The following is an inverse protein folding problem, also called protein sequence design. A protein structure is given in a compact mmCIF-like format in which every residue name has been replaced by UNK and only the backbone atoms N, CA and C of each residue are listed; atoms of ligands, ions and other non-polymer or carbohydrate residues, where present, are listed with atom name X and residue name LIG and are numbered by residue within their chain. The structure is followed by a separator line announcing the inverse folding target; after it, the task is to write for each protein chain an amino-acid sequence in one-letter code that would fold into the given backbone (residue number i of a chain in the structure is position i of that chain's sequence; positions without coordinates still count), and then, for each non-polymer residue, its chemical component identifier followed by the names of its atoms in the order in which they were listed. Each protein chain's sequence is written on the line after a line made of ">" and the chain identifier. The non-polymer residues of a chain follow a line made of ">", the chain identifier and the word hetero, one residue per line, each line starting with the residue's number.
data_IF_363404259063
#
_entry.id   IF_363404259063
#
_cell.length_a   1.000
_cell.length_b   1.000
_cell.length_c   1.000
_cell.angle_alpha   90.00
_cell.angle_beta   90.00
_cell.angle_gamma   90.00
#
_symmetry.space_group_name_H-M   'P 1'
#
loop_
_entity.id
_entity.type
_entity.pdbx_description
1 polymer ?
#
# COMPACT_ATOMS: atom_id res chain seq x y z
N UNK A 1 4.28 30.78 -8.73
CA UNK A 1 5.13 30.67 -7.71
C UNK A 1 6.67 30.52 -7.82
N UNK A 2 7.79 30.76 -7.67
CA UNK A 2 9.50 29.81 -7.99
C UNK A 2 8.80 28.69 -7.12
N UNK A 3 9.57 27.93 -8.21
CA UNK A 3 9.67 26.08 -8.04
C UNK A 3 10.70 26.25 -6.70
N UNK A 4 10.20 25.89 -5.45
CA UNK A 4 10.91 25.67 -3.92
C UNK A 4 12.32 24.28 -4.19
N UNK A 5 13.38 24.51 -3.50
CA UNK A 5 14.76 23.48 -3.62
C UNK A 5 13.84 22.64 -2.56
N UNK A 6 13.69 21.75 -3.05
CA UNK A 6 13.92 20.81 -1.96
C UNK A 6 15.14 20.07 -1.17
N UNK A 7 14.75 19.31 -0.15
CA UNK A 7 15.92 18.98 0.44
C UNK A 7 16.47 17.55 -0.05
N UNK A 8 17.74 17.38 -0.57
CA UNK A 8 18.18 16.35 -1.35
C UNK A 8 18.34 15.21 -0.26
N UNK A 9 18.93 15.37 0.47
CA UNK A 9 19.41 14.10 1.66
C UNK A 9 17.64 14.07 2.45
N UNK A 10 16.83 14.51 2.74
CA UNK A 10 15.07 14.28 3.02
C UNK A 10 14.79 13.36 1.63
N UNK A 11 14.70 13.81 0.45
CA UNK A 11 14.32 13.52 -0.98
C UNK A 11 15.21 12.09 -0.83
N UNK A 12 16.52 11.74 -0.48
CA UNK A 12 16.45 10.34 -0.62
C UNK A 12 16.57 9.28 0.59
N UNK A 13 16.32 9.98 1.47
CA UNK A 13 15.91 9.06 2.61
C UNK A 13 14.47 8.92 2.27
N UNK A 14 13.68 10.03 1.88
CA UNK A 14 12.05 9.37 1.27
C UNK A 14 12.19 7.74 0.60
N UNK A 15 13.13 7.84 -0.36
CA UNK A 15 13.12 7.24 -1.57
C UNK A 15 13.87 5.80 -1.03
N UNK A 16 14.39 5.70 -0.36
CA UNK A 16 15.23 4.63 0.44
C UNK A 16 13.89 4.00 1.62
N UNK A 17 12.94 4.81 2.11
CA UNK A 17 12.17 4.27 2.80
C UNK A 17 10.83 3.68 1.93
N UNK A 18 10.33 4.88 0.75
CA UNK A 18 9.73 3.92 -0.23
C UNK A 18 10.12 2.66 -0.73
N UNK A 19 11.30 2.47 -1.24
CA UNK A 19 12.27 1.30 -1.61
C UNK A 19 11.77 -0.28 -0.64
N UNK A 20 12.13 0.13 0.49
CA UNK A 20 11.68 -0.76 1.58
C UNK A 20 10.35 -1.19 1.65
N UNK A 21 9.60 0.21 1.68
CA UNK A 21 7.82 -0.24 1.65
C UNK A 21 7.50 -1.39 0.60
N UNK A 22 7.58 -0.95 -0.53
CA UNK A 22 7.56 -2.04 -1.57
C UNK A 22 8.12 -3.08 -1.43
N UNK A 23 9.44 -3.59 -0.72
CA UNK A 23 10.29 -4.85 -0.78
C UNK A 23 9.38 -5.35 0.45
N UNK A 24 8.56 -4.60 1.64
CA UNK A 24 8.18 -5.42 2.76
C UNK A 24 6.62 -5.81 1.95
N UNK A 25 5.99 -4.88 1.90
CA UNK A 25 4.76 -5.31 0.67
C UNK A 25 4.56 -6.31 -0.33
N UNK A 26 5.55 -7.00 -0.72
CA UNK A 26 5.87 -7.91 -1.34
C UNK A 26 5.71 -9.38 -0.15
N UNK A 27 6.37 -8.91 0.63
CA UNK A 27 6.26 -10.38 2.13
C UNK A 27 5.10 -10.41 2.34
N UNK A 28 4.12 -9.40 3.01
CA UNK A 28 2.96 -8.82 3.34
C UNK A 28 1.95 -9.72 2.70
N UNK A 29 2.19 -8.99 1.45
CA UNK A 29 0.94 -9.55 0.70
C UNK A 29 1.27 -11.31 0.25
N UNK A 30 2.20 -11.85 0.36
CA UNK A 30 2.00 -13.25 0.23
C UNK A 30 2.22 -13.99 1.36
N UNK A 31 2.42 -13.36 2.57
CA UNK A 31 1.61 -13.44 3.80
C UNK A 31 0.20 -13.60 3.89
N UNK A 32 -0.24 -12.15 3.26
CA UNK A 32 -1.75 -12.08 3.84
C UNK A 32 -2.93 -12.77 2.77
N UNK A 33 -2.29 -13.38 1.72
CA UNK A 33 -2.53 -14.50 0.40
C UNK A 33 -2.83 -15.90 1.18
N UNK A 34 -2.15 -16.37 2.53
CA UNK A 34 -1.60 -17.51 2.69
C UNK A 34 -2.73 -17.43 4.19
N UNK A 35 -3.06 -16.52 4.84
CA UNK A 35 -4.01 -16.36 5.73
C UNK A 35 -5.76 -15.86 5.06
N UNK A 36 -5.81 -15.29 3.79
CA UNK A 36 -6.98 -15.14 3.10
C UNK A 36 -8.08 -16.33 3.12
N UNK A 37 -9.15 -16.71 3.91
CA UNK A 37 -10.35 -17.70 3.56
C UNK A 37 -11.56 -17.64 2.84
N UNK A 38 -11.56 -15.90 2.37
CA UNK A 38 -12.32 -15.65 1.22
C UNK A 38 -11.74 -15.54 0.10
N UNK A 39 -12.54 -16.33 -1.38
CA UNK A 39 -11.17 -16.57 -2.31
C UNK A 39 -11.63 -15.03 -3.38
N UNK A 40 -12.48 -14.34 -3.64
CA UNK A 40 -12.18 -13.29 -3.62
C UNK A 40 -11.71 -12.26 -3.46
N UNK A 41 -11.21 -11.91 -1.95
CA UNK A 41 -10.14 -11.08 -1.04
C UNK A 41 -9.01 -11.85 -2.13
N UNK A 42 -8.79 -13.00 -1.64
CA UNK A 42 -7.76 -13.63 -2.05
C UNK A 42 -7.34 -13.25 -4.04
N UNK A 43 -8.15 -13.74 -4.69
CA UNK A 43 -7.48 -13.11 -5.76
C UNK A 43 -7.58 -11.50 -5.68
N UNK A 44 -7.76 -10.64 -5.12
CA UNK A 44 -7.74 -9.36 -5.16
C UNK A 44 -5.92 -9.13 -4.73
N UNK A 45 -6.02 -9.60 -3.35
CA UNK A 45 -4.72 -9.03 -2.95
C UNK A 45 -3.53 -10.27 -3.94
N UNK A 46 -3.86 -11.51 -4.81
CA UNK A 46 -2.48 -11.96 -5.37
C UNK A 46 -2.43 -10.86 -6.90
N UNK A 47 -3.65 -9.64 -7.48
CA UNK A 47 -3.47 -8.81 -8.29
C UNK A 47 -2.51 -7.66 -7.50
N UNK A 48 -3.01 -7.76 -6.16
CA UNK A 48 -1.89 -6.35 -5.67
C UNK A 48 -0.79 -6.86 -5.55
N UNK A 49 -0.37 -8.12 -5.44
CA UNK A 49 0.89 -8.52 -4.86
C UNK A 49 1.67 -8.60 -6.35
N UNK A 50 1.05 -8.32 -8.00
CA UNK A 50 2.15 -8.49 -8.70
C UNK A 50 2.20 -6.88 -9.05
N UNK A 51 0.90 -5.79 -9.12
CA UNK A 51 1.67 -4.36 -8.77
C UNK A 51 2.50 -3.79 -7.88
N UNK A 52 2.57 -4.44 -6.58
CA UNK A 52 3.64 -3.95 -5.64
C UNK A 52 5.10 -4.67 -6.56
N UNK A 53 5.03 -6.03 -6.89
CA UNK A 53 6.13 -6.07 -7.35
C UNK A 53 6.87 -5.05 -8.86
N UNK A 54 5.76 -4.66 -9.31
CA UNK A 54 5.98 -3.84 -10.47
C UNK A 54 6.27 -2.07 -9.93
N UNK A 55 5.57 -1.75 -8.61
CA UNK A 55 6.06 -0.62 -8.08
C UNK A 55 7.60 -0.72 -7.57
N UNK A 56 7.92 -1.72 -6.86
CA UNK A 56 9.35 -2.33 -6.37
C UNK A 56 10.45 -1.53 -7.36
N UNK A 57 10.32 -2.20 -8.41
CA UNK A 57 10.81 -2.65 -10.39
C UNK A 57 10.85 -0.51 -10.21
N UNK A 58 9.74 -0.20 -10.80
CA UNK A 58 9.72 1.36 -10.57
C UNK A 58 10.57 1.89 -9.92
N UNK A 59 10.88 1.55 -8.76
CA UNK A 59 11.80 2.39 -7.81
C UNK A 59 12.98 2.10 -7.86
N UNK A 60 13.24 0.99 -8.71
CA UNK A 60 14.60 0.37 -9.01
C UNK A 60 15.42 0.83 -9.84
N UNK A 61 14.32 1.33 -11.19
CA UNK A 61 14.79 1.79 -12.32
C UNK A 61 14.70 3.65 -11.84
N UNK A 62 14.27 4.44 -10.77
CA UNK A 62 14.29 5.72 -10.08
C UNK A 62 15.53 5.82 -9.55
N UNK A 63 15.96 4.70 -8.34
CA UNK A 63 17.60 4.62 -8.06
C UNK A 63 18.52 4.51 -9.28
N UNK A 64 18.32 3.74 -10.41
CA UNK A 64 19.17 3.79 -11.42
C UNK A 64 19.80 5.00 -12.19
N UNK A 65 18.36 5.61 -12.63
CA UNK A 65 18.60 7.05 -13.19
C UNK A 65 19.19 8.04 -12.11
N UNK A 66 18.54 7.83 -10.80
CA UNK A 66 19.58 9.32 -10.19
C UNK A 66 21.02 8.80 -9.85
N UNK A 67 21.63 7.39 -10.25
CA UNK A 67 22.61 7.57 -9.42
C UNK A 67 22.71 6.90 -8.57
N UNK A 68 21.83 6.30 -7.67
CA UNK A 68 21.52 6.16 -5.88
C UNK A 68 22.24 4.81 -5.80
N UNK A 69 22.84 4.60 -4.85
CA UNK A 69 22.97 2.86 -4.32
C UNK A 69 21.67 2.47 -3.80
N UNK A 70 20.88 1.71 -4.51
CA UNK A 70 19.80 0.94 -3.99
C UNK A 70 19.92 0.25 -2.60
N UNK A 71 21.40 -0.62 -1.88
CA UNK A 71 21.92 -1.06 -1.42
C UNK A 71 21.83 -0.73 0.49
N UNK A 72 22.22 1.05 -0.16
CA UNK A 72 22.42 1.35 1.50
C UNK A 72 21.44 1.61 2.28
N UNK A 73 21.65 1.29 3.51
CA UNK A 73 20.64 1.22 4.88
C UNK A 73 20.73 2.60 5.31
N UNK A 74 19.90 2.82 5.44
CA UNK A 74 19.50 4.57 6.07
C UNK A 74 19.15 4.43 7.42
N UNK A 75 19.08 5.14 8.47
CA UNK A 75 18.81 4.62 9.94
C UNK A 75 16.54 4.19 10.02
N UNK A 76 16.19 5.44 9.07
CA UNK A 76 14.55 5.50 8.46
C UNK A 76 13.99 3.91 7.84
N UNK A 77 15.47 3.26 6.77
CA UNK A 77 14.79 2.18 5.90
C UNK A 77 14.63 1.17 7.02
N UNK A 78 15.64 0.86 7.95
CA UNK A 78 16.13 -0.17 8.91
C UNK A 78 14.95 -0.09 9.78
N UNK A 79 13.93 1.27 9.95
CA UNK A 79 12.68 0.94 10.92
C UNK A 79 11.52 0.72 10.17
N UNK A 80 11.34 1.03 8.65
CA UNK A 80 10.72 0.72 7.75
C UNK A 80 10.59 -1.12 7.75
N UNK A 81 11.75 -1.70 7.50
CA UNK A 81 12.33 -2.79 7.49
C UNK A 81 11.11 -3.47 8.98
N UNK A 82 11.97 -3.01 9.86
CA UNK A 82 11.07 -3.46 11.17
C UNK A 82 9.77 -3.64 11.24
N UNK A 83 9.07 -2.60 10.72
CA UNK A 83 7.66 -2.15 10.80
C UNK A 83 7.20 -3.57 9.51
N UNK A 84 7.65 -3.91 8.86
CA UNK A 84 7.23 -4.15 7.38
C UNK A 84 7.39 -6.25 7.97
N UNK A 85 8.78 -6.64 8.78
CA UNK A 85 8.60 -7.77 9.34
C UNK A 85 7.82 -7.97 10.36
N UNK A 86 7.42 -6.85 11.46
CA UNK A 86 6.42 -6.96 12.28
C UNK A 86 4.55 -7.36 12.25
N UNK A 87 4.28 -6.73 10.96
CA UNK A 87 3.43 -7.01 10.33
C UNK A 87 3.33 -8.53 10.05
N UNK A 88 3.78 -8.77 9.23
CA UNK A 88 4.32 -10.32 8.62
C UNK A 88 4.05 -10.89 10.05
N UNK A 89 5.00 -10.41 11.05
CA UNK A 89 5.08 -11.37 12.02
C UNK A 89 3.50 -11.83 13.10
N UNK A 90 2.77 -10.52 12.68
CA UNK A 90 1.14 -10.61 13.44
C UNK A 90 0.33 -11.51 13.07
N UNK A 91 0.55 -11.60 11.32
CA UNK A 91 0.27 -12.13 10.48
C UNK A 91 0.14 -14.07 10.35
N UNK A 92 1.49 -14.72 10.87
CA UNK A 92 1.97 -15.39 10.87
C UNK A 92 0.97 -16.14 12.78
N UNK A 93 1.75 -15.27 13.73
CA UNK A 93 0.76 -15.30 15.17
C UNK A 93 -0.59 -15.91 15.08
N UNK A 94 -1.13 -15.13 13.89
CA UNK A 94 -2.69 -15.20 14.17
C UNK A 94 -3.20 -16.64 12.98
N UNK A 95 -2.18 -16.91 12.32
CA UNK A 95 -2.64 -18.09 11.67
C UNK A 95 -2.19 -19.45 12.65
N UNK A 96 -1.21 -19.24 13.67
CA UNK A 96 -1.01 -20.23 14.43
C UNK A 96 -1.26 -20.63 15.67
N UNK A 97 -2.13 -19.31 16.21
CA UNK A 97 -3.17 -19.36 17.68
C UNK A 97 -4.22 -18.91 17.46
N UNK A 98 -4.99 -18.67 15.76
CA UNK A 98 -6.35 -18.78 15.67
C UNK A 98 -6.77 -19.61 14.78
N UNK A 99 -8.25 -19.50 13.88
CA UNK A 99 -8.16 -20.00 13.40
C UNK A 99 -8.33 -18.83 12.34
N UNK A 100 -8.94 -19.47 10.79
CA UNK A 100 -8.84 -18.75 9.64
C UNK A 100 -9.49 -17.34 9.61
N UNK A 101 -10.70 -17.21 10.01
CA UNK A 101 -11.64 -16.17 10.35
C UNK A 101 -10.71 -14.65 10.94
N UNK A 102 -10.38 -15.19 12.19
CA UNK A 102 -8.62 -14.29 12.64
C UNK A 102 -7.89 -14.15 12.06
N UNK A 103 -6.93 -14.94 11.49
CA UNK A 103 -6.12 -14.73 10.81
C UNK A 103 -6.50 -13.73 9.66
N UNK A 104 -7.52 -14.34 9.22
CA UNK A 104 -7.63 -13.03 7.62
C UNK A 104 -8.18 -11.57 8.33
N UNK A 105 -8.49 -11.66 9.68
CA UNK A 105 -9.07 -10.50 9.68
C UNK A 105 -7.82 -9.46 10.27
N UNK A 106 -6.85 -9.95 11.06
CA UNK A 106 -5.59 -9.71 11.26
C UNK A 106 -4.64 -9.27 9.85
N UNK A 107 -4.58 -10.35 8.90
CA UNK A 107 -4.16 -10.05 7.52
C UNK A 107 -4.61 -8.50 6.72
N UNK A 108 -5.85 -8.41 6.77
CA UNK A 108 -6.39 -6.95 6.87
C UNK A 108 -5.66 -5.95 6.98
N UNK A 109 -5.80 -5.97 8.22
CA UNK A 109 -5.94 -4.66 9.21
C UNK A 109 -4.16 -4.47 8.70
N UNK A 110 -3.22 -5.34 8.86
CA UNK A 110 -1.60 -5.63 8.64
C UNK A 110 -1.25 -4.95 7.09
N UNK A 111 -2.34 -5.36 6.00
CA UNK A 111 -2.35 -4.78 4.72
C UNK A 111 -3.00 -3.09 4.77
N UNK A 112 -3.65 -3.08 5.45
CA UNK A 112 -4.10 -1.55 5.44
C UNK A 112 -2.71 -0.50 6.11
N UNK A 113 -2.12 -1.11 6.63
CA UNK A 113 -1.56 -0.49 7.61
C UNK A 113 0.25 -0.24 6.80
N UNK A 114 0.25 -1.24 5.95
CA UNK A 114 1.33 -1.56 4.82
C UNK A 114 1.00 -0.12 3.72
N UNK A 115 -0.21 -0.72 3.22
CA UNK A 115 -1.07 0.30 2.30
C UNK A 115 -1.00 2.27 3.13
N UNK A 116 -1.29 2.63 3.89
CA UNK A 116 -1.15 3.62 4.21
C UNK A 116 0.34 4.35 4.45
N UNK A 117 1.43 3.63 4.88
CA UNK A 117 2.52 3.76 4.57
C UNK A 117 3.37 4.47 3.16
N UNK A 118 2.67 3.41 2.39
CA UNK A 118 3.14 3.23 0.97
C UNK A 118 2.10 4.38 -0.06
N UNK A 119 0.98 4.45 0.53
CA UNK A 119 0.41 5.41 0.06
C UNK A 119 0.52 7.18 0.12
N UNK A 120 1.38 7.14 1.12
CA UNK A 120 1.82 8.57 1.66
C UNK A 120 3.27 8.25 1.26
N UNK A 121 4.21 7.50 0.76
CA UNK A 121 5.37 7.67 0.03
C UNK A 121 5.52 7.84 -1.38
N UNK A 122 4.33 7.44 -2.14
CA UNK A 122 3.98 7.74 -3.53
C UNK A 122 3.39 9.54 -3.53
N UNK A 123 2.62 9.58 -2.58
CA UNK A 123 1.90 10.75 -2.38
C UNK A 123 3.19 12.18 -2.41
N UNK A 124 4.15 11.74 -1.02
CA UNK A 124 5.17 12.45 -1.16
C UNK A 124 6.10 12.63 -2.60
N UNK A 125 6.29 11.73 -3.00
CA UNK A 125 6.93 11.64 -4.37
C UNK A 125 6.20 12.85 -5.41
N UNK A 126 5.35 12.47 -5.53
CA UNK A 126 4.59 12.99 -6.30
C UNK A 126 4.45 14.65 -5.84
N UNK A 127 4.26 14.78 -4.85
CA UNK A 127 4.49 16.86 -4.53
C UNK A 127 6.00 17.13 -5.16
N UNK A 128 7.15 16.37 -4.54
CA UNK A 128 8.54 16.91 -5.13
C UNK A 128 8.01 16.94 -6.75
N UNK A 129 7.86 15.73 -7.53
CA UNK A 129 7.83 15.65 -8.68
C UNK A 129 6.90 17.12 -9.13
N UNK A 130 5.94 17.27 -8.58
CA UNK A 130 4.81 18.43 -9.25
C UNK A 130 5.75 19.93 -8.94
N UNK A 131 5.99 19.97 -7.70
CA UNK A 131 6.21 21.35 -6.88
C UNK A 131 8.30 21.48 -7.41
N UNK A 132 8.92 20.85 -7.74
CA UNK A 132 10.34 21.27 -8.13
C UNK A 132 10.14 20.62 -9.79
N UNK A 133 11.81 21.01 -10.25
CA UNK A 133 12.47 21.41 -11.30
C UNK A 133 13.59 20.22 -11.66
N UNK A 134 13.87 20.11 -12.84
CA UNK A 134 15.08 19.34 -13.21
C UNK A 134 14.88 18.17 -13.77
N UNK A 135 15.82 17.42 -13.85
CA UNK A 135 16.05 15.91 -14.48
C UNK A 135 15.13 14.90 -13.13
N UNK A 136 15.65 14.99 -11.93
CA UNK A 136 15.24 14.33 -10.94
C UNK A 136 14.12 14.14 -10.60
N UNK A 137 13.04 15.77 -11.09
CA UNK A 137 11.91 15.76 -10.72
C UNK A 137 10.91 15.24 -12.14
N UNK A 138 11.23 15.45 -13.07
CA UNK A 138 10.85 14.32 -13.98
C UNK A 138 11.02 12.95 -14.26
N UNK A 139 11.97 12.56 -13.29
CA UNK A 139 12.04 10.84 -13.25
C UNK A 139 11.03 10.45 -11.99
N UNK A 140 11.23 11.43 -11.07
CA UNK A 140 10.00 11.16 -10.48
C UNK A 140 8.69 10.86 -10.30
N UNK A 141 7.98 12.12 -11.45
CA UNK A 141 6.56 12.29 -11.81
C UNK A 141 6.71 10.91 -12.88
N UNK A 142 7.85 10.23 -13.71
CA UNK A 142 7.51 9.32 -14.76
C UNK A 142 6.94 8.04 -13.78
N UNK A 143 7.41 7.66 -12.73
CA UNK A 143 7.28 6.67 -11.59
C UNK A 143 6.01 7.13 -10.75
N UNK A 144 5.80 8.18 -10.82
CA UNK A 144 4.77 8.43 -9.63
C UNK A 144 3.18 8.54 -10.80
N UNK A 145 3.48 9.06 -11.67
CA UNK A 145 2.03 9.13 -12.51
C UNK A 145 2.07 6.98 -13.44
N UNK A 146 2.81 6.79 -12.70
CA UNK A 146 2.55 5.21 -13.46
C UNK A 146 2.42 4.38 -12.60
N UNK A 147 2.18 4.58 -10.94
CA UNK A 147 1.54 3.62 -10.04
C UNK A 147 0.65 4.34 -9.02
N UNK A 148 0.35 5.78 -9.17
CA UNK A 148 -0.78 6.64 -8.20
C UNK A 148 -1.53 6.00 -8.14
N UNK A 149 -2.60 5.48 -9.68
CA UNK A 149 -4.00 4.92 -9.39
C UNK A 149 -3.73 3.68 -8.83
N UNK A 150 -2.89 2.61 -9.06
CA UNK A 150 -2.69 1.28 -8.27
C UNK A 150 -2.94 1.48 -7.20
N UNK A 151 -2.25 2.56 -6.20
CA UNK A 151 -1.44 2.51 -4.92
C UNK A 151 -3.22 3.19 -4.13
N UNK A 152 -3.68 4.48 -4.45
CA UNK A 152 -5.15 5.21 -4.33
C UNK A 152 -6.12 3.50 -4.08
N UNK A 153 -6.26 2.41 -5.37
CA UNK A 153 -6.83 1.56 -5.43
C UNK A 153 -6.03 0.24 -3.94
N UNK A 154 -5.36 0.34 -4.13
CA UNK A 154 -4.92 -0.82 -2.88
C UNK A 154 -5.46 -0.26 -1.53
N UNK A 155 -5.11 0.90 -1.38
CA UNK A 155 -5.67 1.84 0.03
C UNK A 155 -6.84 1.89 0.15
N UNK A 156 -7.64 1.92 -0.56
CA UNK A 156 -9.10 2.59 -0.21
C UNK A 156 -9.98 1.18 0.15
N UNK A 157 -9.61 0.15 -1.13
CA UNK A 157 -10.30 -1.14 -1.34
C UNK A 157 -9.81 -1.97 -0.27
N UNK A 158 -8.89 -2.48 -0.28
CA UNK A 158 -8.43 -2.69 1.54
C UNK A 158 -8.85 -2.17 2.71
N UNK A 159 -8.72 -1.11 2.85
CA UNK A 159 -9.55 -0.62 3.76
C UNK A 159 -11.16 -0.82 4.00
N UNK A 160 -11.62 -1.27 2.45
CA UNK A 160 -13.12 -1.55 2.32
C UNK A 160 -13.50 -2.63 2.84
N UNK A 161 -12.55 -3.79 2.65
CA UNK A 161 -12.69 -5.27 2.91
C UNK A 161 -12.31 -5.63 4.12
N UNK A 162 -11.10 -4.90 4.60
CA UNK A 162 -10.51 -4.91 6.21
C UNK A 162 -11.98 -4.87 7.01
N UNK A 163 -12.90 -3.23 6.40
CA UNK A 163 -14.30 -3.13 7.33
C UNK A 163 -15.57 -3.99 7.13
N UNK A 164 -15.43 -5.18 6.00
CA UNK A 164 -16.66 -5.09 5.77
C UNK A 164 -16.47 -7.02 6.73
N UNK A 165 -15.09 -7.26 6.64
CA UNK A 165 -14.87 -8.72 7.52
C UNK A 165 -15.08 -8.72 8.84
N UNK A 166 -14.47 -7.60 9.67
CA UNK A 166 -15.07 -7.05 10.85
C UNK A 166 -16.46 -6.75 11.05
N UNK A 167 -17.23 -6.32 10.01
CA UNK A 167 -18.25 -6.29 10.24
C UNK A 167 -18.93 -7.70 10.26
N UNK A 168 -18.96 -8.95 9.32
CA UNK A 168 -19.39 -9.83 9.49
C UNK A 168 -18.71 -10.60 11.21
N UNK A 169 -17.56 -10.43 11.05
CA UNK A 169 -17.03 -10.93 12.40
C UNK A 169 -18.25 -10.34 13.65
N UNK A 170 -18.46 -9.30 13.81
CA UNK A 170 -19.17 -8.56 14.74
C UNK A 170 -20.67 -9.56 14.55
N UNK A 171 -21.15 -10.22 13.46
CA UNK A 171 -22.33 -10.65 13.58
C UNK A 171 -23.24 -9.67 12.76
N UNK A 172 -23.30 -9.14 11.96
CA UNK A 172 -23.65 -7.44 11.57
C UNK A 172 -23.74 -7.82 9.98
N UNK A 173 -24.90 -7.73 9.14
CA UNK A 173 -24.81 -8.23 7.96
C UNK A 173 -23.36 -7.31 6.87
N UNK A 174 -23.00 -7.93 6.29
CA UNK A 174 -21.48 -7.25 5.66
C UNK A 174 -21.71 -7.53 3.93
N UNK A 175 -21.02 -6.35 3.54
CA UNK A 175 -20.92 -6.45 1.79
C UNK A 175 -19.80 -6.75 1.38
N UNK A 176 -20.36 -7.74 0.88
CA UNK A 176 -18.32 -8.53 0.60
C UNK A 176 -18.74 -8.83 -0.92
N UNK A 177 -17.69 -8.36 -1.81
CA UNK A 177 -16.71 -7.67 -2.15
C UNK A 177 -17.55 -6.07 -1.63
N UNK A 178 -16.63 -5.24 -1.18
CA UNK A 178 -17.12 -3.93 -0.17
C UNK A 178 -17.17 -3.13 -1.72
N UNK A 179 -18.12 -1.94 -1.50
CA UNK A 179 -18.74 -0.94 -2.20
C UNK A 179 -17.67 -0.08 -3.32
N UNK A 180 -15.98 -0.10 -1.99
CA UNK A 180 -14.90 0.67 -2.94
C UNK A 180 -14.38 -0.25 -4.31
N UNK A 181 -14.48 -1.79 -4.15
CA UNK A 181 -14.06 -2.65 -5.00
C UNK A 181 -15.09 -2.80 -6.19
N UNK A 182 -16.61 -2.72 -5.68
CA UNK A 182 -17.95 -2.72 -6.79
C UNK A 182 -17.79 -1.55 -7.78
N UNK A 183 -17.57 -0.38 -6.95
CA UNK A 183 -17.27 0.79 -7.81
C UNK A 183 -16.00 1.44 -8.69
N UNK A 184 -15.21 0.59 -8.38
CA UNK A 184 -13.57 1.14 -8.50
C UNK A 184 -13.64 2.30 -8.36
N UNK A 185 -13.13 2.75 -6.75
CA UNK A 185 -13.35 3.99 -6.59
C UNK A 185 -11.52 3.97 -6.05
N UNK A 186 -11.43 5.01 -6.92
CA UNK A 186 -9.76 6.18 -7.24
C UNK A 186 -9.49 7.11 -6.32
N UNK A 187 -10.49 7.60 -5.65
CA UNK A 187 -10.03 8.66 -4.91
C UNK A 187 -10.35 8.91 -3.53
N UNK A 188 -10.02 8.92 -2.07
CA UNK A 188 -10.57 9.45 -0.92
C UNK A 188 -11.59 9.62 -1.21
N UNK A 189 -12.45 10.97 -2.03
CA UNK A 189 -14.11 11.47 -1.78
C UNK A 189 -14.88 10.08 -2.26
N UNK A 190 -14.40 9.74 -3.58
CA UNK A 190 -15.02 8.44 -4.20
C UNK A 190 -15.14 7.07 -3.19
N UNK A 191 -13.81 6.71 -2.41
CA UNK A 191 -14.31 6.00 -1.42
C UNK A 191 -14.95 5.74 -0.06
N UNK A 192 -14.76 7.42 0.43
CA UNK A 192 -15.68 8.14 1.48
C UNK A 192 -17.58 7.76 1.05
N UNK A 193 -17.69 8.38 -0.16
CA UNK A 193 -18.83 7.70 -0.99
C UNK A 193 -19.34 6.31 -1.00
N UNK A 194 -18.44 5.50 -1.71
CA UNK A 194 -19.10 4.60 -1.41
C UNK A 194 -19.16 3.86 -0.23
N UNK A 195 -18.26 3.96 0.70
CA UNK A 195 -18.89 3.73 2.15
C UNK A 195 -19.91 4.20 2.61
N UNK A 196 -20.32 5.12 2.53
CA UNK A 196 -21.49 5.82 2.63
C UNK A 196 -23.09 4.75 2.02
N UNK A 197 -22.64 5.07 1.43
CA UNK A 197 -23.52 4.32 0.41
C UNK A 197 -23.90 2.86 0.59
N UNK A 198 -22.73 2.16 1.38
CA UNK A 198 -22.99 1.01 1.66
C UNK A 198 -24.35 0.08 1.83
N UNK A 199 -24.98 0.68 2.55
CA UNK A 199 -26.60 0.43 3.10
C UNK A 199 -27.39 0.26 1.86
N UNK A 200 -27.23 0.44 0.78
CA UNK A 200 -27.90 0.14 -0.95
C UNK A 200 -27.44 -1.11 -1.41
N UNK A 201 -26.92 -1.44 -0.36
CA UNK A 201 -26.22 -3.02 -1.28
C UNK A 201 -26.55 -3.96 0.11
N UNK A 202 -26.93 -3.91 0.91
CA UNK A 202 -27.71 -4.78 1.73
C UNK A 202 -29.07 -5.47 1.48
#
# INVERSE_FOLDING_TARGET
>A
MAKSKYDEAQLHELLYQALETEAGGIEIYETAISCAANDDLKEEWSGYLKETRGHHKKLMEVFDKLGIDPEKQTPGRKVVAHIGRSLVKAMEMAREEGDADAAQLVAGECVVLAETKDHMNWELIGHVAQNSSGDTAKILKEAYEAVEQDEDHHLYHTTGWTRELWIDALGFPAVVPPPEEVKNVETAIGAARAENARGEML
#
